data_IF_535822456533
#
_entry.id   IF_535822456533
#
_cell.length_a   1.000
_cell.length_b   1.000
_cell.length_c   1.000
_cell.angle_alpha   90.00
_cell.angle_beta   90.00
_cell.angle_gamma   90.00
#
_symmetry.space_group_name_H-M   'P 1'
#
loop_
_entity.id
_entity.type
_entity.pdbx_description
1 polymer ?
#
# COMPACT_ATOMS: atom_id res chain seq x y z
N UNK A 1 33.58 9.46 -18.59
CA UNK A 1 31.87 10.20 -18.42
C UNK A 1 31.05 9.27 -18.41
N UNK A 2 30.42 8.65 -17.67
CA UNK A 2 29.67 7.57 -17.37
C UNK A 2 27.94 8.31 -17.56
N UNK A 3 27.46 8.05 -18.94
CA UNK A 3 26.58 8.68 -19.05
C UNK A 3 25.49 7.49 -18.93
N UNK A 4 24.57 7.21 -17.77
CA UNK A 4 23.56 6.36 -17.17
C UNK A 4 22.52 7.43 -17.66
N UNK A 5 21.69 7.01 -19.25
CA UNK A 5 20.53 7.49 -19.23
C UNK A 5 19.35 6.74 -19.15
N UNK A 6 19.40 5.93 -18.10
CA UNK A 6 18.34 4.87 -17.64
C UNK A 6 17.69 5.46 -16.84
N UNK A 7 15.81 5.16 -16.47
CA UNK A 7 15.84 5.33 -15.36
C UNK A 7 15.65 4.61 -14.07
N UNK A 8 15.64 4.69 -13.26
CA UNK A 8 15.88 3.66 -11.96
C UNK A 8 15.33 2.72 -12.20
N UNK A 9 15.25 1.54 -11.56
CA UNK A 9 14.85 0.20 -11.46
C UNK A 9 14.79 -0.13 -10.37
N UNK A 10 13.43 -0.64 -9.82
CA UNK A 10 13.21 -0.92 -8.59
C UNK A 10 13.37 -2.44 -8.13
N UNK A 11 14.12 -2.85 -7.44
CA UNK A 11 14.88 -4.66 -7.56
C UNK A 11 13.98 -5.17 -6.37
N UNK A 12 12.95 -6.40 -6.09
CA UNK A 12 12.78 -6.96 -4.84
C UNK A 12 13.62 -7.10 -3.87
N UNK A 13 13.72 -6.68 -2.81
CA UNK A 13 14.39 -7.09 -1.65
C UNK A 13 14.63 -8.45 -1.44
N UNK A 14 15.55 -9.47 -1.37
CA UNK A 14 16.04 -10.68 -1.47
C UNK A 14 15.34 -10.82 -0.05
N UNK A 15 15.40 -9.98 1.24
CA UNK A 15 15.68 -10.83 2.55
C UNK A 15 13.96 -10.66 2.56
N UNK A 16 13.14 -9.95 2.45
CA UNK A 16 11.85 -9.55 3.05
C UNK A 16 10.97 -10.07 1.39
N UNK A 17 11.39 -9.95 0.63
CA UNK A 17 10.79 -10.51 -0.59
C UNK A 17 9.31 -8.97 -1.07
N UNK A 18 9.84 -7.87 -0.65
CA UNK A 18 8.94 -6.93 -1.11
C UNK A 18 7.91 -6.50 0.17
N UNK A 19 7.92 -7.10 1.39
CA UNK A 19 6.66 -7.14 2.57
C UNK A 19 7.84 -6.35 3.68
N UNK A 20 8.37 -5.82 3.20
CA UNK A 20 8.84 -4.48 4.25
C UNK A 20 9.53 -4.32 5.92
N UNK A 21 8.87 -5.40 6.20
CA UNK A 21 8.72 -6.15 7.86
C UNK A 21 9.43 -7.38 7.66
N UNK A 22 10.19 -7.87 8.83
CA UNK A 22 10.86 -9.16 9.20
C UNK A 22 10.07 -10.09 9.32
N UNK A 23 10.41 -11.42 9.94
CA UNK A 23 9.18 -12.21 9.77
C UNK A 23 8.65 -12.38 11.66
N UNK A 24 9.38 -11.76 12.10
CA UNK A 24 8.46 -11.80 13.31
C UNK A 24 7.36 -11.08 13.09
N UNK A 25 7.78 -9.63 13.18
CA UNK A 25 6.24 -8.81 12.72
C UNK A 25 5.47 -9.15 11.91
N UNK A 26 5.46 -10.46 10.80
CA UNK A 26 4.67 -10.30 10.18
C UNK A 26 4.29 -11.68 10.77
N UNK A 27 4.30 -12.30 11.97
CA UNK A 27 3.58 -13.19 12.30
C UNK A 27 2.11 -12.84 13.56
N UNK A 28 2.45 -11.37 13.80
CA UNK A 28 1.07 -10.71 14.24
C UNK A 28 0.12 -10.59 12.97
N UNK A 29 -1.26 -11.17 13.75
CA UNK A 29 -2.71 -10.64 12.41
C UNK A 29 -3.55 -10.30 13.22
N UNK A 30 -4.23 -9.30 12.42
CA UNK A 30 -5.68 -9.11 12.70
C UNK A 30 -6.63 -9.54 11.74
N UNK A 31 -7.58 -10.19 12.07
CA UNK A 31 -8.61 -10.92 11.23
C UNK A 31 -7.87 -11.80 10.20
N UNK A 32 -7.29 -12.39 10.42
CA UNK A 32 -6.18 -13.49 9.55
C UNK A 32 -4.89 -12.76 8.73
N UNK A 33 -5.09 -11.46 8.49
CA UNK A 33 -4.11 -10.80 7.99
C UNK A 33 -2.83 -9.98 8.59
N UNK A 34 -2.03 -9.77 8.89
CA UNK A 34 -0.52 -9.65 8.90
C UNK A 34 -0.32 -8.19 8.02
N UNK A 35 0.46 -7.35 8.65
CA UNK A 35 0.74 -6.32 8.65
C UNK A 35 0.86 -5.87 6.77
N UNK A 36 1.74 -6.43 6.31
CA UNK A 36 2.09 -6.68 4.98
C UNK A 36 1.04 -7.12 3.89
N UNK A 37 -0.21 -8.35 3.77
CA UNK A 37 -1.45 -8.59 3.70
C UNK A 37 -2.10 -6.74 3.92
N UNK A 38 -2.06 -6.30 4.58
CA UNK A 38 -3.42 -5.54 5.17
C UNK A 38 -2.57 -4.04 4.18
N UNK A 39 -1.74 -4.10 3.81
CA UNK A 39 -0.73 -2.81 3.12
C UNK A 39 -1.00 -3.36 1.45
N UNK A 40 -1.32 -4.79 1.22
CA UNK A 40 -1.49 -5.09 0.20
C UNK A 40 -3.38 -4.67 -0.16
N UNK A 41 -3.79 -4.56 0.90
CA UNK A 41 -5.12 -4.67 0.12
C UNK A 41 -5.52 -3.30 -0.60
N UNK A 42 -6.44 -3.19 -1.37
CA UNK A 42 -6.96 -1.94 -1.97
C UNK A 42 -7.67 -1.36 -1.33
N UNK A 43 -7.57 0.12 -1.66
CA UNK A 43 -8.80 0.90 -1.14
C UNK A 43 -9.95 0.55 -0.51
N UNK A 44 -10.92 -0.08 -2.15
CA UNK A 44 -11.99 -0.48 -1.74
C UNK A 44 -12.34 -1.92 -0.57
N UNK A 45 -11.23 -2.78 -0.75
CA UNK A 45 -11.02 -3.64 0.36
C UNK A 45 -11.03 -3.33 1.83
N UNK A 46 -10.30 -2.10 1.81
CA UNK A 46 -10.04 -2.22 3.23
C UNK A 46 -10.90 -1.59 3.78
N UNK A 47 -11.76 -0.19 2.67
CA UNK A 47 -13.17 0.15 3.45
C UNK A 47 -14.27 -0.88 3.63
N UNK A 48 -13.82 -2.06 2.89
CA UNK A 48 -15.02 -3.16 3.89
C UNK A 48 -14.17 -3.48 5.18
N UNK A 49 -13.20 -3.79 5.32
CA UNK A 49 -12.29 -4.50 6.85
C UNK A 49 -12.62 -3.49 7.76
N UNK A 50 -12.44 -2.17 7.15
CA UNK A 50 -12.14 -0.92 8.70
C UNK A 50 -13.47 -0.61 8.96
N UNK A 51 -14.70 -0.88 8.41
CA UNK A 51 -15.77 -0.25 8.79
C UNK A 51 -16.43 -0.10 10.40
N UNK A 52 -15.74 -1.36 11.05
CA UNK A 52 -16.04 -1.25 12.91
C UNK A 52 -14.78 -0.10 13.22
N UNK A 53 -13.94 0.57 12.47
CA UNK A 53 -13.22 1.40 13.37
C UNK A 53 -13.23 2.99 12.42
N UNK A 54 -13.40 3.69 13.26
CA UNK A 54 -14.24 4.65 12.63
C UNK A 54 -12.73 5.61 11.97
N UNK A 55 -11.88 5.78 12.75
CA UNK A 55 -10.86 6.84 12.89
C UNK A 55 -10.18 6.31 11.55
N UNK A 56 -10.04 4.92 11.19
CA UNK A 56 -9.36 4.23 9.91
C UNK A 56 -10.39 4.24 9.02
N UNK A 57 -11.45 4.35 9.03
CA UNK A 57 -12.91 4.32 7.95
C UNK A 57 -12.81 5.53 7.27
N UNK A 58 -12.86 6.26 7.86
CA UNK A 58 -13.01 7.71 7.43
C UNK A 58 -11.65 8.30 6.51
N UNK A 59 -10.99 7.81 6.85
CA UNK A 59 -9.63 8.08 6.20
C UNK A 59 -9.23 7.75 4.87
N UNK A 60 -10.25 6.02 5.25
CA UNK A 60 -9.88 5.35 3.67
C UNK A 60 -10.82 5.74 2.74
N UNK A 61 -12.13 5.39 3.43
CA UNK A 61 -13.24 6.17 2.86
C UNK A 61 -13.54 7.19 2.02
N UNK A 62 -12.61 8.32 2.41
CA UNK A 62 -12.03 9.69 1.32
C UNK A 62 -11.18 9.19 0.51
N UNK A 63 -10.58 8.48 0.64
CA UNK A 63 -9.88 8.04 -0.49
C UNK A 63 -10.63 7.43 -1.84
N UNK A 64 -11.48 6.48 -1.36
CA UNK A 64 -12.04 6.00 -2.28
C UNK A 64 -13.47 6.86 -2.81
N UNK A 65 -13.78 8.11 -2.13
CA UNK A 65 -14.60 8.85 -2.31
C UNK A 65 -14.13 9.66 -3.77
N UNK A 66 -12.93 10.13 -3.85
CA UNK A 66 -12.44 10.96 -4.95
C UNK A 66 -11.73 9.85 -5.54
N UNK A 67 -12.38 8.47 -5.92
CA UNK A 67 -12.40 7.14 -7.09
C UNK A 67 -10.75 6.61 -6.95
N UNK A 68 -10.09 6.68 -5.80
CA UNK A 68 -8.76 5.96 -5.79
C UNK A 68 -8.84 4.50 -5.25
N UNK A 69 -10.37 4.05 -5.37
CA UNK A 69 -10.18 2.45 -4.49
C UNK A 69 -9.82 1.72 -5.28
N UNK A 70 -9.10 1.46 -6.29
CA UNK A 70 -8.13 0.40 -6.94
C UNK A 70 -6.39 0.52 -6.32
N UNK A 71 -6.03 1.86 -6.06
CA UNK A 71 -5.18 1.29 -5.39
C UNK A 71 -5.06 0.82 -3.92
N UNK A 72 -3.83 0.27 -3.87
CA UNK A 72 -2.89 -0.52 -2.67
C UNK A 72 -3.04 0.71 -1.68
N UNK A 73 -3.30 -0.06 -0.55
CA UNK A 73 -2.91 1.36 0.83
C UNK A 73 -1.39 1.53 0.97
N UNK A 74 -0.22 0.38 0.30
CA UNK A 74 0.76 0.18 0.30
C UNK A 74 1.16 0.71 -0.97
N UNK A 75 1.17 1.36 -1.91
CA UNK A 75 1.17 1.47 -2.84
C UNK A 75 3.03 2.91 -2.51
N UNK A 76 3.75 2.51 -3.69
CA UNK A 76 4.99 3.57 -3.75
C UNK A 76 4.16 4.99 -3.88
N UNK A 77 4.51 6.01 -3.27
CA UNK A 77 3.80 6.94 -3.90
C UNK A 77 4.90 7.78 -4.99
N UNK A 78 5.71 7.25 -5.36
CA UNK A 78 6.60 7.46 -7.15
C UNK A 78 6.03 6.57 -8.08
N UNK A 79 4.97 5.42 -7.83
CA UNK A 79 4.66 4.82 -8.26
C UNK A 79 3.28 5.80 -9.16
N UNK A 80 2.91 6.47 -8.02
CA UNK A 80 1.32 7.30 -8.75
C UNK A 80 1.31 8.12 -9.56
N UNK A 81 0.31 8.14 -10.51
CA UNK A 81 0.77 9.35 -11.81
C UNK A 81 0.23 10.85 -11.11
N UNK A 82 0.57 11.81 -11.77
CA UNK A 82 -0.02 12.53 -11.40
C UNK A 82 -1.29 13.49 -10.98
N UNK A 83 -2.69 12.58 -11.71
CA UNK A 83 -3.93 12.90 -11.00
C UNK A 83 -4.00 12.26 -9.78
N UNK A 84 -3.40 11.00 -9.90
CA UNK A 84 -3.51 9.92 -8.66
C UNK A 84 -3.13 10.95 -7.14
N UNK A 85 -2.00 11.33 -7.72
CA UNK A 85 -1.27 12.33 -6.70
C UNK A 85 -1.43 13.52 -6.13
N UNK A 86 -2.53 13.79 -6.78
CA UNK A 86 -3.43 15.14 -7.21
C UNK A 86 -4.83 14.90 -5.49
N UNK A 87 -5.23 13.47 -6.19
CA UNK A 87 -6.34 13.12 -5.36
C UNK A 87 -6.64 12.99 -4.10
#
# INVERSE_FOLDING_TARGET
>A
IEMNFLPDIYVKCNGCNGKRYNRETLEVRYKGRNISDVLNLTINQAVEIFTNIPNIYQKIKTLQDVGLGYLTLGQQSTTLSGGESQR
#
